data_IF_856216116767
#
_entry.id   IF_856216116767
#
_cell.length_a   1.000
_cell.length_b   1.000
_cell.length_c   1.000
_cell.angle_alpha   90.00
_cell.angle_beta   90.00
_cell.angle_gamma   90.00
#
_symmetry.space_group_name_H-M   'P 1'
#
loop_
_entity.id
_entity.type
_entity.pdbx_description
1 polymer ?
#
# COMPACT_ATOMS: atom_id res chain seq x y z
N UNK A 1 -18.45 -14.61 9.81
CA UNK A 1 -19.62 -13.43 10.37
C UNK A 1 -20.32 -13.02 9.51
N UNK A 2 -21.50 -12.27 9.42
CA UNK A 2 -22.29 -12.10 8.54
C UNK A 2 -22.36 -10.40 8.54
N UNK A 3 -22.19 -9.67 7.05
CA UNK A 3 -22.49 -8.49 6.89
C UNK A 3 -23.62 -7.98 7.65
N UNK A 4 -23.60 -7.07 8.74
CA UNK A 4 -24.46 -5.79 9.17
C UNK A 4 -25.59 -5.32 8.02
N UNK A 5 -24.92 -5.01 6.88
CA UNK A 5 -25.79 -4.16 5.72
C UNK A 5 -26.49 -5.30 4.79
N UNK A 6 -25.69 -5.89 4.14
CA UNK A 6 -26.09 -7.16 3.32
C UNK A 6 -26.59 -8.63 3.57
N UNK A 7 -26.00 -9.02 5.15
CA UNK A 7 -26.80 -10.16 5.21
C UNK A 7 -25.59 -11.17 4.36
N UNK A 8 -24.30 -10.98 3.92
CA UNK A 8 -24.02 -11.79 3.22
C UNK A 8 -22.58 -12.53 4.47
N UNK A 9 -22.20 -13.70 3.94
CA UNK A 9 -21.37 -14.01 4.84
C UNK A 9 -19.76 -13.43 4.64
N UNK A 10 -19.14 -13.35 5.74
CA UNK A 10 -17.87 -12.50 5.63
C UNK A 10 -17.02 -13.45 6.30
N UNK A 11 -15.96 -14.10 5.94
CA UNK A 11 -14.36 -14.52 6.07
C UNK A 11 -14.27 -13.83 7.17
N UNK A 12 -13.01 -14.27 8.15
CA UNK A 12 -12.43 -13.95 9.34
C UNK A 12 -11.43 -13.31 8.82
N UNK A 13 -11.02 -11.75 8.81
CA UNK A 13 -10.29 -10.55 9.05
C UNK A 13 -10.81 -9.82 7.73
N UNK A 14 -12.25 -10.04 7.11
CA UNK A 14 -13.03 -9.07 6.22
C UNK A 14 -12.47 -7.64 6.13
N UNK A 15 -12.14 -7.07 5.36
CA UNK A 15 -12.33 -5.35 5.66
C UNK A 15 -13.19 -5.31 5.09
N UNK A 16 -13.60 -5.35 4.01
CA UNK A 16 -15.10 -4.86 3.06
C UNK A 16 -16.09 -6.15 2.81
N UNK A 17 -17.46 -5.79 2.70
CA UNK A 17 -17.87 -6.92 2.30
C UNK A 17 -17.34 -7.43 0.71
N UNK A 18 -17.54 -7.95 0.12
CA UNK A 18 -17.48 -8.53 -1.15
C UNK A 18 -18.57 -8.10 -2.06
N UNK A 19 -19.84 -8.46 -1.82
CA UNK A 19 -20.84 -8.39 -2.45
C UNK A 19 -21.36 -7.06 -2.47
N UNK A 20 -21.49 -6.19 -0.96
CA UNK A 20 -22.24 -4.97 -1.08
C UNK A 20 -21.48 -3.99 -0.84
N UNK A 21 -20.25 -3.90 -0.62
CA UNK A 21 -18.88 -2.88 -0.34
C UNK A 21 -18.75 -2.59 0.89
N UNK A 22 -19.89 -2.41 1.94
CA UNK A 22 -19.32 -1.67 3.04
C UNK A 22 -18.36 -2.08 4.25
N UNK A 23 -17.40 -1.32 4.60
CA UNK A 23 -17.09 -1.45 5.82
C UNK A 23 -17.21 -2.37 6.70
N UNK A 24 -16.53 -3.68 6.99
CA UNK A 24 -17.41 -4.14 8.03
C UNK A 24 -16.10 -4.90 9.24
N UNK A 25 -15.24 -4.23 8.98
CA UNK A 25 -13.69 -4.02 10.21
C UNK A 25 -12.92 -2.28 9.79
N UNK A 26 -12.88 -2.19 11.17
CA UNK A 26 -12.12 -0.70 11.16
C UNK A 26 -10.17 -1.47 10.95
N UNK A 27 -10.05 -0.77 9.61
CA UNK A 27 -8.39 -0.81 8.83
C UNK A 27 -7.88 -0.50 10.17
N UNK A 28 -7.79 0.45 11.21
CA UNK A 28 -7.09 0.84 11.93
C UNK A 28 -6.64 0.26 13.42
N UNK A 29 -7.70 -0.38 13.63
CA UNK A 29 -7.64 -1.52 14.58
C UNK A 29 -7.23 -2.80 14.37
N UNK A 30 -6.40 -2.51 13.50
CA UNK A 30 -4.87 -3.74 13.07
C UNK A 30 -3.69 -2.90 12.10
N UNK A 31 -3.44 -1.76 13.17
CA UNK A 31 -2.14 -0.91 12.74
C UNK A 31 -0.84 -1.81 13.27
N UNK A 32 -0.25 -2.79 12.27
CA UNK A 32 1.14 -3.68 12.26
C UNK A 32 2.08 -2.42 12.44
N UNK A 33 2.65 -2.43 13.18
CA UNK A 33 4.06 -1.25 13.24
C UNK A 33 4.81 -2.15 12.13
N UNK A 34 4.72 -2.30 11.00
CA UNK A 34 6.14 -2.89 10.09
C UNK A 34 7.16 -2.47 11.20
N UNK A 35 8.18 -3.49 11.29
CA UNK A 35 9.90 -2.86 12.27
C UNK A 35 10.24 -2.12 11.03
N UNK A 36 11.26 -0.89 11.34
CA UNK A 36 11.24 -0.07 10.59
C UNK A 36 12.45 -0.47 9.84
N UNK A 37 13.46 -1.30 9.79
CA UNK A 37 13.92 -2.15 9.16
C UNK A 37 13.91 -2.68 7.76
N UNK A 38 12.47 -2.94 7.85
CA UNK A 38 11.81 -3.68 6.72
C UNK A 38 11.10 -2.85 5.74
N UNK A 39 10.92 -1.68 6.27
CA UNK A 39 9.95 -0.79 5.65
C UNK A 39 11.82 0.17 4.71
N UNK A 40 12.63 0.55 4.94
CA UNK A 40 13.62 0.96 4.87
C UNK A 40 14.73 0.29 3.93
N UNK A 41 14.83 -1.19 4.01
CA UNK A 41 15.13 -2.17 3.37
C UNK A 41 14.83 -2.07 1.84
N UNK A 42 13.27 -2.23 2.00
CA UNK A 42 12.83 -1.91 0.25
C UNK A 42 12.73 -0.43 -0.25
N UNK A 43 12.50 0.47 0.37
CA UNK A 43 13.24 1.78 0.37
C UNK A 43 14.37 1.96 -0.78
N UNK A 44 15.24 1.35 -0.22
CA UNK A 44 16.76 1.27 -0.34
C UNK A 44 16.95 0.36 -1.34
N UNK A 45 16.26 -0.78 -1.81
CA UNK A 45 15.93 -1.50 -3.22
C UNK A 45 15.22 -1.27 -4.28
N UNK A 46 14.44 0.28 -4.13
CA UNK A 46 13.88 0.51 -5.32
C UNK A 46 14.39 1.66 -5.36
N UNK A 47 14.93 2.46 -4.75
CA UNK A 47 16.11 3.73 -5.34
C UNK A 47 16.92 2.69 -5.86
N UNK A 48 17.53 1.59 -5.53
CA UNK A 48 18.43 0.98 -6.82
C UNK A 48 17.84 0.08 -7.87
N UNK A 49 16.90 0.13 -8.09
CA UNK A 49 16.04 -0.46 -9.64
C UNK A 49 16.13 0.73 -10.12
N UNK A 50 15.24 1.70 -9.60
CA UNK A 50 15.03 2.85 -10.45
C UNK A 50 16.14 3.71 -10.48
N UNK A 51 16.96 3.79 -10.43
CA UNK A 51 18.29 4.61 -10.42
C UNK A 51 18.49 4.99 -11.98
N UNK A 52 18.75 6.31 -12.05
CA UNK A 52 19.04 6.60 -13.22
C UNK A 52 17.65 7.40 -14.52
N UNK A 53 16.50 7.05 -14.07
CA UNK A 53 15.29 6.99 -14.80
C UNK A 53 14.56 8.25 -13.33
N UNK A 54 14.34 7.48 -12.34
CA UNK A 54 13.65 8.46 -10.78
C UNK A 54 14.41 8.12 -9.64
N UNK A 55 14.41 9.38 -9.02
CA UNK A 55 14.85 9.41 -7.81
C UNK A 55 13.69 9.02 -6.78
N UNK A 56 13.95 7.96 -6.29
CA UNK A 56 12.77 7.35 -5.09
C UNK A 56 13.10 8.24 -4.11
N UNK A 57 12.03 8.68 -2.99
CA UNK A 57 12.23 9.76 -2.01
C UNK A 57 11.56 9.07 -0.83
N UNK A 58 10.72 8.59 -0.81
CA UNK A 58 10.06 8.28 0.22
C UNK A 58 8.69 7.17 0.31
N UNK A 59 7.81 6.69 1.19
CA UNK A 59 6.80 6.30 1.05
C UNK A 59 5.43 7.02 0.88
N UNK A 60 4.79 7.09 0.45
CA UNK A 60 3.58 8.17 0.41
C UNK A 60 2.14 7.87 0.85
N UNK A 61 1.82 6.17 0.35
CA UNK A 61 0.78 5.04 0.85
C UNK A 61 1.25 3.54 0.44
N UNK A 62 0.64 2.93 1.35
CA UNK A 62 0.26 1.38 1.54
C UNK A 62 -0.78 0.38 0.97
N UNK A 63 -1.23 0.26 0.32
CA UNK A 63 -2.75 -0.78 0.21
C UNK A 63 -2.56 -2.14 0.16
N UNK A 64 -3.11 -2.88 -0.06
CA UNK A 64 -3.34 -4.61 0.50
C UNK A 64 -2.28 -5.00 -0.98
N UNK A 65 -2.45 -4.60 -1.97
CA UNK A 65 -1.64 -5.30 -3.26
C UNK A 65 -0.18 -4.07 -3.36
N UNK A 66 -0.21 -2.71 -3.10
CA UNK A 66 0.96 -2.22 -3.67
C UNK A 66 1.55 -1.11 -2.45
N UNK A 67 2.69 -0.36 -3.11
CA UNK A 67 3.41 0.30 -2.30
C UNK A 67 3.28 1.51 -2.80
N UNK A 68 3.31 2.73 -2.79
CA UNK A 68 3.32 3.86 -3.50
C UNK A 68 4.09 4.98 -2.90
N UNK A 69 5.16 5.36 -3.59
CA UNK A 69 6.49 6.07 -3.74
C UNK A 69 6.48 6.84 -4.17
N UNK A 70 6.62 8.27 -3.27
CA UNK A 70 6.89 9.48 -4.19
C UNK A 70 8.41 9.18 -4.68
N UNK A 71 8.55 9.86 -5.99
CA UNK A 71 9.81 9.84 -6.73
C UNK A 71 10.03 11.50 -7.79
N UNK A 72 11.20 11.65 -8.20
CA UNK A 72 11.54 12.79 -9.29
C UNK A 72 11.97 11.75 -10.57
N UNK A 73 10.96 12.26 -11.52
CA UNK A 73 11.04 11.52 -12.84
C UNK A 73 12.37 12.36 -13.56
N UNK A 74 13.42 11.81 -13.65
CA UNK A 74 15.07 12.88 -13.45
C UNK A 74 14.72 13.17 -15.28
N UNK A 75 14.10 12.65 -16.37
CA UNK A 75 14.33 13.46 -17.70
C UNK A 75 13.26 14.99 -17.57
N UNK A 76 12.29 14.62 -16.82
CA UNK A 76 11.55 15.40 -17.07
C UNK A 76 11.07 16.50 -16.12
N UNK A 77 12.50 16.41 -14.95
CA UNK A 77 12.41 17.16 -13.28
C UNK A 77 11.02 17.70 -13.00
N UNK A 78 9.78 16.02 -12.87
CA UNK A 78 9.06 16.40 -12.37
C UNK A 78 8.33 15.47 -11.15
N UNK A 79 7.79 15.89 -9.94
CA UNK A 79 7.52 14.37 -9.15
C UNK A 79 6.29 14.13 -9.95
N UNK A 80 6.51 12.93 -9.53
CA UNK A 80 5.90 11.62 -9.83
C UNK A 80 5.25 10.58 -8.33
N UNK A 81 3.94 9.64 -8.93
CA UNK A 81 4.21 8.62 -8.24
C UNK A 81 4.50 7.12 -8.42
N UNK A 82 5.02 6.26 -7.97
CA UNK A 82 5.44 4.90 -8.43
C UNK A 82 4.88 4.07 -7.66
N UNK A 83 3.74 3.19 -8.16
CA UNK A 83 2.86 2.28 -7.50
C UNK A 83 3.79 0.96 -7.85
N UNK A 84 4.06 0.57 -6.62
CA UNK A 84 5.32 -0.54 -7.09
C UNK A 84 4.12 -2.14 -6.75
N UNK A 85 4.31 -3.59 -7.10
CA UNK A 85 2.90 -4.07 -6.76
C UNK A 85 3.73 -5.10 -5.73
N UNK A 86 3.34 -5.58 -4.72
CA UNK A 86 3.93 -6.94 -3.99
C UNK A 86 4.03 -7.93 -4.77
N UNK A 87 4.91 -8.40 -5.00
CA UNK A 87 5.41 -9.95 -5.47
C UNK A 87 4.39 -11.20 -4.78
#
# INVERSE_FOLDING_TARGET
>A
MKCFQCGAELPEGTRFCGHCGVKVSDPDAVTIVEEPEESEALLARMRYIFAGEYEVEREIGRGGMAIVYRATETALQRPIALKVLRP
#
